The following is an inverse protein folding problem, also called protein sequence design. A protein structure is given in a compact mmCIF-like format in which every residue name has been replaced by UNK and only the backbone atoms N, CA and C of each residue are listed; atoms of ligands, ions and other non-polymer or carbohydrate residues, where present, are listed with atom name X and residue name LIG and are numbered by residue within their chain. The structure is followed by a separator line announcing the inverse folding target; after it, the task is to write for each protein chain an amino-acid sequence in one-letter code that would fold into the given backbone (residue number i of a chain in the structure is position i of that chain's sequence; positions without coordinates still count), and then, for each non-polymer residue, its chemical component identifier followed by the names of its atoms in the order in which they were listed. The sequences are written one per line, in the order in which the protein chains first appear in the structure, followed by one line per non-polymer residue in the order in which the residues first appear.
data_IF_856487498472
#
_entry.id   IF_856487498472
#
_cell.length_a   1.000
_cell.length_b   1.000
_cell.length_c   1.000
_cell.angle_alpha   90.00
_cell.angle_beta   90.00
_cell.angle_gamma   90.00
#
_symmetry.space_group_name_H-M   'P 1'
#
loop_
_entity.id
_entity.type
_entity.pdbx_description
1 polymer ?
#
# COMPACT_ATOMS: atom_id res chain seq x y z
N UNK A 1 16.25 -9.33 46.98
CA UNK A 1 15.59 -10.41 48.21
C UNK A 1 13.84 -10.56 47.84
N UNK A 2 13.59 -11.79 47.63
CA UNK A 2 12.47 -12.77 47.91
C UNK A 2 12.39 -13.74 46.41
N UNK A 3 12.66 -14.94 47.73
CA UNK A 3 13.38 -16.15 47.35
C UNK A 3 12.22 -16.85 46.76
N UNK A 4 12.71 -18.19 46.05
CA UNK A 4 11.64 -19.00 44.63
C UNK A 4 10.65 -20.11 45.94
N UNK A 5 10.05 -20.86 45.05
CA UNK A 5 10.26 -21.88 44.57
C UNK A 5 9.34 -22.26 43.52
N UNK A 6 9.89 -23.37 42.92
CA UNK A 6 9.41 -24.76 41.88
C UNK A 6 9.08 -25.61 42.31
N UNK A 7 7.95 -26.87 42.24
CA UNK A 7 8.53 -28.04 41.52
C UNK A 7 8.15 -29.03 40.52
N UNK A 8 9.38 -29.69 40.08
CA UNK A 8 9.31 -30.71 39.53
C UNK A 8 8.54 -31.83 39.81
N UNK A 9 7.79 -32.50 39.06
CA UNK A 9 7.94 -33.79 39.30
C UNK A 9 7.44 -35.00 37.64
N UNK A 10 8.18 -35.99 37.72
CA UNK A 10 8.59 -36.81 36.40
C UNK A 10 7.79 -38.45 36.81
N UNK A 11 7.97 -38.87 35.74
CA UNK A 11 8.44 -40.35 34.77
C UNK A 11 6.54 -41.27 35.48
N UNK A 12 6.45 -41.75 34.30
CA UNK A 12 6.76 -42.94 33.78
C UNK A 12 6.16 -43.94 32.97
N UNK A 13 6.98 -44.28 31.92
CA UNK A 13 6.22 -45.47 31.43
C UNK A 13 6.36 -47.08 30.85
N UNK A 14 5.38 -47.39 30.46
CA UNK A 14 5.38 -48.68 30.31
C UNK A 14 4.75 -49.01 28.84
N UNK A 15 5.91 -50.20 28.02
CA UNK A 15 5.53 -50.40 26.92
C UNK A 15 5.20 -51.65 27.11
N UNK A 16 4.86 -52.43 25.88
CA UNK A 16 4.76 -53.20 24.67
C UNK A 16 2.97 -53.97 24.02
N UNK A 17 3.38 -54.38 22.77
CA UNK A 17 4.17 -55.11 21.95
C UNK A 17 3.04 -56.32 21.11
N UNK A 18 2.56 -55.97 20.20
CA UNK A 18 2.27 -57.30 19.04
C UNK A 18 1.53 -58.03 18.93
N UNK A 19 0.52 -57.96 17.98
CA UNK A 19 0.12 -59.09 16.73
C UNK A 19 -0.47 -60.05 17.36
N UNK A 20 -1.31 -60.14 16.16
CA UNK A 20 -2.02 -60.91 14.94
C UNK A 20 -3.00 -62.27 15.37
N UNK A 21 -4.17 -62.32 14.15
CA UNK A 21 -4.61 -63.08 13.58
C UNK A 21 -5.90 -64.50 14.33
N UNK A 22 -7.35 -64.02 13.92
CA UNK A 22 -8.33 -65.24 12.85
C UNK A 22 -9.57 -65.07 13.51
N UNK A 23 -10.29 -65.13 12.17
CA UNK A 23 -11.53 -65.14 12.13
C UNK A 23 -12.57 -66.84 11.55
N UNK A 24 -13.08 -66.81 12.42
CA UNK A 24 -14.16 -67.86 10.94
C UNK A 24 -15.62 -66.53 11.33
N UNK A 25 -16.24 -66.78 9.99
CA UNK A 25 -17.53 -66.32 9.63
C UNK A 25 -18.83 -67.07 10.16
N UNK A 26 -20.16 -66.12 10.42
CA UNK A 26 -21.65 -67.26 10.51
C UNK A 26 -22.71 -66.20 10.59
N UNK A 27 -23.15 -66.44 9.20
CA UNK A 27 -24.55 -65.54 9.07
C UNK A 27 -25.63 -66.72 8.95
N UNK A 28 -27.16 -66.49 8.92
CA UNK A 28 -27.74 -65.47 8.67
C UNK A 28 -28.79 -65.29 9.49
N UNK A 29 -30.37 -64.13 10.03
CA UNK A 29 -30.85 -64.11 8.47
C UNK A 29 -31.95 -62.73 9.63
N UNK A 30 -32.29 -62.48 8.60
CA UNK A 30 -33.14 -61.42 8.55
C UNK A 30 -34.24 -60.53 9.82
N UNK A 31 -34.13 -59.63 10.04
CA UNK A 31 -35.84 -58.65 10.22
C UNK A 31 -35.47 -56.68 9.76
N UNK A 32 -36.46 -56.21 9.37
CA UNK A 32 -36.71 -55.22 8.63
C UNK A 32 -36.33 -54.56 9.22
N UNK A 33 -36.10 -52.73 8.60
CA UNK A 33 -36.00 -51.48 9.06
C UNK A 33 -37.55 -51.16 9.36
N UNK A 34 -36.79 -49.93 10.00
CA UNK A 34 -38.31 -48.82 10.78
C UNK A 34 -37.39 -47.50 9.81
N UNK A 35 -38.24 -46.14 9.25
CA UNK A 35 -38.03 -45.79 8.02
C UNK A 35 -37.30 -44.17 8.62
N UNK A 36 -36.51 -44.23 7.68
CA UNK A 36 -35.45 -42.41 7.47
C UNK A 36 -36.19 -41.25 7.96
N UNK A 37 -35.64 -40.53 9.22
CA UNK A 37 -35.91 -39.10 9.20
C UNK A 37 -35.51 -38.43 8.13
N UNK A 38 -35.86 -37.84 7.35
CA UNK A 38 -35.51 -36.62 6.52
C UNK A 38 -35.66 -35.45 7.29
N UNK A 39 -33.75 -35.15 7.70
CA UNK A 39 -32.94 -33.69 7.69
C UNK A 39 -33.19 -32.97 6.71
N UNK A 40 -34.27 -31.96 6.30
CA UNK A 40 -34.00 -31.13 5.60
C UNK A 40 -32.53 -29.94 5.65
N UNK A 41 -31.53 -30.63 4.83
CA UNK A 41 -30.19 -29.63 4.41
C UNK A 41 -30.83 -28.50 4.04
N UNK A 42 -30.83 -27.36 4.78
CA UNK A 42 -30.80 -26.10 4.06
C UNK A 42 -29.76 -25.86 3.37
N UNK A 43 -29.49 -24.89 2.24
CA UNK A 43 -28.53 -25.36 1.59
C UNK A 43 -27.54 -23.90 2.22
N UNK A 44 -26.41 -24.20 2.52
CA UNK A 44 -25.51 -23.20 2.96
C UNK A 44 -25.27 -22.12 2.32
N UNK A 45 -25.81 -21.00 1.87
CA UNK A 45 -25.63 -19.50 1.21
C UNK A 45 -24.02 -19.77 1.56
N UNK A 46 -23.07 -19.95 -0.26
CA UNK A 46 -22.00 -19.71 -0.10
C UNK A 46 -22.38 -18.26 -0.16
N UNK A 47 -21.71 -17.50 1.03
CA UNK A 47 -21.08 -16.18 0.63
C UNK A 47 -19.71 -15.93 0.03
N UNK A 48 -20.49 -15.47 -1.09
CA UNK A 48 -19.74 -15.23 -2.33
C UNK A 48 -18.41 -13.78 -1.34
N UNK A 49 -16.90 -14.33 -1.74
CA UNK A 49 -15.94 -13.26 -0.71
C UNK A 49 -16.33 -12.18 -1.22
N UNK A 50 -16.46 -11.22 -0.60
CA UNK A 50 -16.25 -9.68 -1.10
C UNK A 50 -15.25 -8.91 -1.77
N UNK A 51 -14.22 -10.29 -1.99
CA UNK A 51 -12.87 -9.64 -2.72
C UNK A 51 -13.09 -9.75 -4.56
N UNK A 52 -14.36 -10.27 -4.54
CA UNK A 52 -14.54 -10.66 -5.74
C UNK A 52 -15.73 -9.54 -6.78
N UNK A 53 -15.84 -8.60 -6.12
CA UNK A 53 -16.42 -7.41 -6.75
C UNK A 53 -15.24 -6.77 -7.43
N UNK A 54 -16.14 -6.17 -9.12
CA UNK A 54 -15.09 -5.19 -9.47
C UNK A 54 -14.81 -3.87 -9.22
N UNK A 55 -13.50 -3.09 -8.92
CA UNK A 55 -13.32 -2.47 -7.86
C UNK A 55 -14.02 -0.62 -9.74
N UNK A 56 -14.32 0.05 -9.03
CA UNK A 56 -14.88 1.19 -10.03
C UNK A 56 -13.46 1.67 -10.65
N UNK A 57 -13.78 1.60 -11.97
CA UNK A 57 -12.97 1.77 -13.14
C UNK A 57 -12.23 2.81 -13.62
N UNK A 58 -10.91 3.40 -13.62
CA UNK A 58 -10.73 4.55 -13.86
C UNK A 58 -11.05 5.65 -14.19
N UNK A 59 -11.93 5.58 -15.01
CA UNK A 59 -12.88 6.71 -15.51
C UNK A 59 -13.67 7.07 -14.71
N UNK A 60 -14.35 6.36 -14.11
CA UNK A 60 -15.35 6.77 -13.01
C UNK A 60 -15.02 7.46 -11.45
N UNK A 61 -13.15 6.96 -11.26
CA UNK A 61 -12.83 6.89 -10.28
C UNK A 61 -12.08 8.93 -10.91
N UNK A 62 -12.63 9.22 -11.90
CA UNK A 62 -12.03 10.31 -12.35
C UNK A 62 -13.14 11.53 -12.20
N UNK A 63 -14.16 10.79 -12.24
CA UNK A 63 -15.84 11.56 -13.00
C UNK A 63 -15.69 11.48 -11.11
N UNK A 64 -15.79 11.01 -9.92
CA UNK A 64 -15.83 11.21 -8.71
C UNK A 64 -15.10 12.24 -8.30
N UNK A 65 -13.83 12.39 -8.66
CA UNK A 65 -12.92 12.92 -8.24
C UNK A 65 -13.08 14.87 -9.03
N UNK A 66 -13.38 14.89 -10.06
CA UNK A 66 -13.69 16.08 -10.90
C UNK A 66 -14.81 16.64 -11.03
N UNK A 67 -16.06 16.14 -10.96
CA UNK A 67 -16.88 16.50 -11.23
C UNK A 67 -17.81 16.07 -12.55
N UNK A 68 -16.56 16.12 -13.66
CA UNK A 68 -17.10 15.99 -14.82
C UNK A 68 -17.19 15.03 -15.92
N UNK A 69 -18.38 14.30 -16.34
CA UNK A 69 -18.50 13.13 -17.19
C UNK A 69 -17.42 13.07 -18.02
N UNK A 70 -16.02 12.82 -18.21
CA UNK A 70 -14.69 12.34 -18.56
C UNK A 70 -15.51 11.16 -20.10
N UNK A 71 -14.99 10.94 -21.30
CA UNK A 71 -14.89 9.82 -21.99
C UNK A 71 -14.65 8.71 -21.73
N UNK A 72 -14.82 8.12 -19.96
CA UNK A 72 -14.20 6.80 -19.14
C UNK A 72 -13.10 6.42 -19.46
N UNK A 73 -12.41 6.87 -20.35
CA UNK A 73 -10.84 6.79 -20.25
C UNK A 73 -10.13 6.83 -18.75
N UNK A 74 -8.96 6.02 -18.46
CA UNK A 74 -7.91 6.89 -17.74
C UNK A 74 -7.27 8.15 -17.73
N UNK A 75 -7.63 8.67 -18.79
CA UNK A 75 -6.95 10.10 -18.68
C UNK A 75 -7.85 10.82 -19.80
N UNK A 76 -8.39 12.03 -19.12
CA UNK A 76 -9.23 13.13 -19.45
C UNK A 76 -8.43 14.65 -19.60
N UNK A 77 -8.52 15.80 -19.98
CA UNK A 77 -8.80 17.09 -19.79
C UNK A 77 -9.94 17.67 -19.05
N UNK A 78 -9.29 18.24 -17.43
CA UNK A 78 -10.67 18.75 -16.95
C UNK A 78 -10.32 20.31 -17.10
N UNK A 79 -11.31 20.89 -16.47
CA UNK A 79 -11.73 22.50 -16.65
C UNK A 79 -10.45 23.67 -16.74
N UNK A 80 -9.50 23.24 -16.23
CA UNK A 80 -8.28 23.79 -15.67
C UNK A 80 -7.54 23.46 -17.42
N UNK A 81 -7.31 22.51 -18.22
CA UNK A 81 -7.03 22.64 -19.70
C UNK A 81 -5.62 21.29 -18.74
N UNK A 82 -6.07 21.16 -17.79
CA UNK A 82 -4.69 20.05 -17.36
C UNK A 82 -5.22 19.11 -17.18
N UNK A 83 -4.25 17.71 -17.88
CA UNK A 83 -4.59 16.78 -18.11
C UNK A 83 -4.75 15.67 -16.37
N UNK A 84 -5.83 15.27 -16.26
CA UNK A 84 -5.88 14.48 -15.35
C UNK A 84 -5.37 12.84 -15.88
N UNK A 85 -5.15 11.98 -14.84
CA UNK A 85 -4.51 10.67 -15.10
C UNK A 85 -5.06 9.74 -14.16
N UNK A 86 -5.52 8.89 -14.40
CA UNK A 86 -5.63 7.80 -12.94
C UNK A 86 -4.48 7.50 -12.92
N UNK A 87 -3.74 6.69 -11.97
CA UNK A 87 -2.19 6.91 -11.28
C UNK A 87 -2.27 5.05 -10.71
N UNK A 88 -3.07 5.28 -9.66
CA UNK A 88 -3.12 3.77 -8.53
C UNK A 88 -4.39 3.36 -8.22
N UNK A 89 -4.79 2.33 -7.85
CA UNK A 89 -5.52 1.74 -7.08
C UNK A 89 -5.77 0.94 -5.95
N UNK A 90 -5.97 0.78 -5.20
CA UNK A 90 -5.39 0.00 -4.15
C UNK A 90 -6.80 -0.34 -3.44
N UNK A 91 -6.73 -1.99 -2.52
CA UNK A 91 -7.80 -2.13 -1.92
C UNK A 91 -7.31 -2.60 -0.90
N UNK A 92 -7.53 -2.13 0.27
CA UNK A 92 -7.58 -2.13 1.73
C UNK A 92 -8.48 -2.72 2.48
N UNK A 93 -8.29 -3.28 4.06
CA UNK A 93 -8.87 -3.75 5.04
C UNK A 93 -8.54 -2.59 5.89
N UNK A 94 -10.02 -1.77 6.93
CA UNK A 94 -9.36 -1.04 7.72
C UNK A 94 -10.60 -0.78 8.97
N UNK A 95 -10.65 -0.71 10.33
CA UNK A 95 -11.48 -1.01 10.95
C UNK A 95 -12.77 -1.54 10.97
N UNK A 96 -12.62 -3.06 10.27
CA UNK A 96 -13.80 -3.76 9.87
C UNK A 96 -14.53 -3.44 8.17
N UNK A 97 -13.74 -2.65 7.74
CA UNK A 97 -14.88 -2.28 6.64
C UNK A 97 -13.88 -2.71 5.45
N UNK A 98 -14.52 -2.49 4.14
CA UNK A 98 -13.55 -3.19 2.96
C UNK A 98 -13.42 -2.13 1.73
N UNK A 99 -12.21 -1.11 1.73
CA UNK A 99 -11.93 0.13 0.74
C UNK A 99 -11.15 -0.39 -0.60
N UNK A 100 -11.68 0.54 -1.29
CA UNK A 100 -10.88 0.99 -2.43
C UNK A 100 -10.44 2.57 -2.48
N UNK A 101 -9.56 2.90 -3.46
CA UNK A 101 -8.80 4.09 -3.11
C UNK A 101 -8.45 4.27 -4.61
N UNK A 102 -8.97 4.84 -5.38
CA UNK A 102 -8.28 4.99 -7.36
C UNK A 102 -7.88 6.70 -6.66
N UNK A 103 -6.43 6.78 -7.11
CA UNK A 103 -5.52 8.26 -6.68
C UNK A 103 -5.27 8.10 -8.55
N UNK A 104 -5.36 9.61 -8.47
CA UNK A 104 -5.05 10.40 -10.03
C UNK A 104 -4.28 11.44 -9.50
N UNK A 105 -3.53 11.92 -10.46
CA UNK A 105 -2.93 13.20 -10.43
C UNK A 105 -3.29 13.81 -11.98
N UNK A 106 -3.03 15.29 -11.46
CA UNK A 106 -2.86 16.66 -12.83
C UNK A 106 -2.24 17.32 -12.81
N UNK A 107 -1.58 18.03 -13.59
CA UNK A 107 -0.68 18.83 -13.65
C UNK A 107 -1.08 20.05 -13.83
N UNK A 108 -0.09 21.13 -13.57
CA UNK A 108 -0.72 22.26 -13.09
C UNK A 108 -1.70 22.92 -14.15
N UNK A 109 -2.64 23.72 -13.63
CA UNK A 109 -3.42 24.64 -14.37
C UNK A 109 -2.53 25.27 -15.75
N UNK A 110 -3.61 25.02 -17.07
CA UNK A 110 -3.00 25.49 -18.26
C UNK A 110 -3.31 26.78 -19.04
N UNK A 111 -4.60 27.46 -18.55
CA UNK A 111 -5.51 28.26 -18.75
C UNK A 111 -4.48 29.60 -19.89
N UNK A 112 -4.71 29.61 -20.57
CA UNK A 112 -4.11 30.71 -21.82
C UNK A 112 -2.98 30.51 -21.86
N UNK A 113 -2.38 29.18 -21.56
CA UNK A 113 -0.92 29.10 -21.43
C UNK A 113 -0.61 27.92 -22.81
N UNK A 114 0.62 28.01 -23.55
CA UNK A 114 1.22 27.12 -24.14
C UNK A 114 1.74 26.20 -23.42
N UNK A 115 1.93 24.51 -24.06
CA UNK A 115 2.46 23.87 -23.45
C UNK A 115 3.98 24.24 -23.30
N UNK A 116 4.47 23.96 -22.16
CA UNK A 116 5.93 24.70 -22.00
C UNK A 116 6.63 23.87 -22.50
N UNK A 117 7.59 23.97 -23.26
CA UNK A 117 8.54 22.75 -24.13
C UNK A 117 9.45 22.35 -22.79
N UNK A 118 9.73 23.42 -21.83
CA UNK A 118 10.80 23.17 -20.83
C UNK A 118 9.93 23.67 -19.62
N UNK A 119 9.37 22.95 -18.81
CA UNK A 119 8.78 22.85 -18.01
C UNK A 119 9.50 22.67 -16.74
N UNK A 120 9.46 23.95 -15.36
CA UNK A 120 9.73 23.88 -14.27
C UNK A 120 10.22 22.56 -13.36
N UNK A 121 11.90 21.95 -13.80
CA UNK A 121 11.78 20.59 -12.82
C UNK A 121 11.66 20.23 -11.32
N UNK A 122 11.58 21.73 -10.64
CA UNK A 122 11.08 21.63 -9.56
C UNK A 122 8.94 20.99 -9.35
N UNK A 123 8.68 21.78 -10.60
CA UNK A 123 7.44 21.59 -10.53
C UNK A 123 6.86 20.03 -10.93
N UNK A 124 5.96 19.22 -9.80
CA UNK A 124 5.22 18.37 -10.08
C UNK A 124 4.23 18.40 -10.22
N UNK A 125 3.06 17.15 -10.00
CA UNK A 125 2.20 17.26 -9.92
C UNK A 125 0.91 17.15 -8.75
N UNK A 126 -0.26 17.73 -9.06
CA UNK A 126 -1.37 17.57 -7.49
C UNK A 126 -1.73 15.80 -8.03
N UNK A 127 -1.92 15.27 -6.68
CA UNK A 127 -3.16 14.45 -6.65
C UNK A 127 -4.07 14.08 -5.81
N UNK A 128 -4.76 13.39 -6.38
CA UNK A 128 -5.89 13.23 -6.03
C UNK A 128 -6.67 12.33 -5.99
N UNK A 129 -7.82 11.93 -4.84
CA UNK A 129 -8.42 10.62 -5.16
C UNK A 129 -9.90 10.60 -5.14
N UNK A 130 -10.39 9.55 -5.00
CA UNK A 130 -11.70 8.92 -4.80
C UNK A 130 -12.21 7.74 -3.95
N UNK A 131 -12.36 7.58 -2.79
CA UNK A 131 -12.14 6.29 -2.00
C UNK A 131 -13.82 5.90 -1.85
N UNK A 132 -13.99 4.69 -1.65
CA UNK A 132 -15.14 3.70 -1.83
C UNK A 132 -15.22 2.56 -0.85
N UNK A 133 -16.26 2.99 -0.19
CA UNK A 133 -16.78 1.45 0.71
C UNK A 133 -17.34 0.52 0.23
N UNK A 134 -16.84 -0.70 0.33
CA UNK A 134 -17.80 -1.95 -0.05
C UNK A 134 -18.80 -2.06 0.72
N UNK A 135 -20.09 -1.88 0.31
CA UNK A 135 -21.40 -1.99 1.32
C UNK A 135 -22.33 -3.29 0.56
N UNK A 136 -23.44 -3.22 1.15
CA UNK A 136 -24.78 -4.04 0.35
C UNK A 136 -25.51 -2.61 -0.19
N UNK A 137 -25.74 -2.46 -1.35
CA UNK A 137 -26.63 -1.91 -2.13
C UNK A 137 -27.33 -2.88 -2.65
N UNK A 138 -29.33 -3.09 -2.21
CA UNK A 138 -30.36 -3.25 -2.71
C UNK A 138 -29.80 -5.13 -2.31
N UNK A 139 -29.04 -5.35 -1.41
CA UNK A 139 -28.67 -6.83 -1.12
C UNK A 139 -27.40 -7.17 -1.88
N UNK A 140 -27.12 -6.38 -2.81
CA UNK A 140 -25.96 -6.38 -3.88
C UNK A 140 -24.01 -6.51 -3.32
N UNK A 141 -23.32 -7.23 -2.96
CA UNK A 141 -22.17 -5.79 -2.53
C UNK A 141 -22.12 -4.96 -3.47
N UNK A 142 -22.04 -3.72 -3.33
CA UNK A 142 -21.63 -2.40 -3.93
C UNK A 142 -20.52 -1.59 -3.63
N UNK A 143 -19.98 -1.34 -4.30
CA UNK A 143 -18.84 0.12 -3.44
C UNK A 143 -19.58 1.19 -3.85
N UNK A 144 -19.50 2.24 -3.13
CA UNK A 144 -20.13 3.19 -2.71
C UNK A 144 -19.15 4.46 -2.38
N UNK A 145 -19.29 5.57 -3.28
CA UNK A 145 -18.13 6.91 -3.13
C UNK A 145 -18.63 7.27 -1.34
N UNK A 146 -17.52 7.19 -1.07
CA UNK A 146 -16.95 7.56 0.39
C UNK A 146 -16.52 8.78 0.77
N UNK A 147 -15.63 9.14 -0.17
CA UNK A 147 -14.88 10.62 -0.26
C UNK A 147 -14.30 10.77 -1.44
N UNK A 148 -14.32 11.91 -2.10
CA UNK A 148 -13.77 12.59 -3.15
C UNK A 148 -13.24 13.78 -2.86
N UNK A 149 -11.38 13.63 -3.65
CA UNK A 149 -10.45 14.52 -2.72
C UNK A 149 -9.68 15.03 -3.92
N UNK A 150 -9.95 16.66 -4.13
CA UNK A 150 -9.34 17.27 -5.64
C UNK A 150 -7.96 17.29 -5.46
N UNK A 151 -7.15 17.45 -3.71
CA UNK A 151 -5.71 17.99 -3.54
C UNK A 151 -5.12 16.78 -2.24
N UNK A 152 -4.54 15.69 -2.46
CA UNK A 152 -4.41 14.96 -1.67
C UNK A 152 -3.00 15.81 -1.17
N UNK A 153 -2.13 16.10 -2.06
CA UNK A 153 -0.81 16.85 -2.09
C UNK A 153 -0.19 16.98 -3.36
N UNK A 154 0.68 17.52 -3.22
CA UNK A 154 1.51 17.84 -4.81
C UNK A 154 2.75 16.73 -4.73
N UNK A 155 3.31 15.76 -5.85
CA UNK A 155 4.37 15.02 -6.01
C UNK A 155 5.01 15.25 -7.11
N UNK A 156 6.21 14.55 -7.74
CA UNK A 156 6.49 14.27 -8.90
C UNK A 156 7.84 15.56 -9.39
N UNK A 157 7.89 15.31 -10.45
CA UNK A 157 8.84 16.59 -10.98
C UNK A 157 8.80 16.63 -12.31
N UNK A 158 9.07 17.96 -13.10
CA UNK A 158 8.69 17.87 -14.33
C UNK A 158 7.37 17.79 -15.07
N UNK A 159 6.57 18.62 -14.10
CA UNK A 159 5.09 18.20 -14.50
C UNK A 159 4.41 16.95 -13.99
N UNK A 160 5.44 15.86 -14.16
CA UNK A 160 4.46 14.17 -14.00
C UNK A 160 4.55 13.69 -12.75
N UNK A 161 3.77 12.69 -12.52
CA UNK A 161 3.88 11.70 -11.27
C UNK A 161 4.89 11.45 -11.21
N UNK A 162 5.73 10.48 -10.32
CA UNK A 162 6.44 9.48 -9.91
C UNK A 162 6.09 8.57 -10.74
N UNK A 163 7.00 7.16 -11.60
CA UNK A 163 6.58 6.26 -11.96
C UNK A 163 6.27 5.59 -10.96
N UNK A 164 5.20 4.38 -10.74
CA UNK A 164 5.15 3.29 -10.00
C UNK A 164 5.89 2.19 -10.40
N UNK A 165 6.76 1.36 -9.22
CA UNK A 165 7.67 0.65 -9.29
C UNK A 165 6.43 -0.28 -9.12
N UNK A 166 6.61 -1.41 -11.00
CA UNK A 166 5.84 -2.43 -10.59
C UNK A 166 6.51 -4.05 -9.62
N UNK A 167 7.80 -3.34 -9.52
CA UNK A 167 8.56 -4.78 -9.44
C UNK A 167 8.07 -5.15 -7.75
N UNK A 168 8.27 -3.59 -7.49
CA UNK A 168 7.84 -3.86 -5.03
C UNK A 168 6.60 -4.12 -5.26
N UNK A 169 6.28 -4.54 -3.89
CA UNK A 169 5.17 -4.27 -3.75
C UNK A 169 4.80 -2.95 -2.24
N UNK A 170 3.34 -2.30 -3.01
CA UNK A 170 3.14 -1.59 -1.54
C UNK A 170 3.12 -2.29 -0.35
N UNK A 171 3.51 -1.20 0.87
CA UNK A 171 3.36 -1.72 2.04
C UNK A 171 2.10 -1.02 2.87
N UNK A 172 1.39 -1.39 3.99
CA UNK A 172 1.01 -0.96 5.10
C UNK A 172 0.69 -1.10 6.25
N UNK A 173 0.64 -0.07 6.77
CA UNK A 173 0.26 -0.61 8.47
C UNK A 173 -1.28 0.24 8.73
N UNK A 174 -1.65 -0.22 10.01
CA UNK A 174 -2.86 0.69 10.55
C UNK A 174 -1.90 1.42 11.96
N UNK A 175 -2.27 2.79 12.03
CA UNK A 175 -1.81 3.93 13.09
C UNK A 175 -2.51 3.27 14.17
N UNK A 176 -1.40 3.87 15.50
CA UNK A 176 -2.04 3.73 17.08
C UNK A 176 -3.63 3.79 16.95
N UNK A 177 -3.87 5.18 16.09
CA UNK A 177 -5.67 6.02 16.15
C UNK A 177 -6.09 5.48 14.85
N UNK A 178 -6.05 4.21 14.46
CA UNK A 178 -6.65 3.56 13.52
C UNK A 178 -6.97 3.96 12.07
N UNK A 179 -6.17 5.11 11.48
CA UNK A 179 -5.73 5.13 10.24
C UNK A 179 -4.74 4.02 9.57
N UNK A 180 -4.93 4.37 8.25
CA UNK A 180 -4.09 3.76 7.41
C UNK A 180 -2.56 4.21 7.02
N UNK A 181 -1.66 3.98 7.11
CA UNK A 181 -0.25 4.55 6.69
C UNK A 181 -0.02 3.52 4.96
N UNK A 182 -0.10 4.20 4.30
CA UNK A 182 -0.02 3.80 2.92
C UNK A 182 1.33 3.92 2.06
N UNK A 183 2.69 3.15 1.89
CA UNK A 183 3.54 3.35 1.00
C UNK A 183 3.46 2.75 -0.26
N UNK A 184 3.56 3.46 -1.50
CA UNK A 184 3.55 3.04 -2.56
C UNK A 184 4.77 3.09 -3.11
N UNK A 185 5.80 1.99 -3.86
CA UNK A 185 6.60 1.66 -4.32
C UNK A 185 6.65 2.48 -6.15
N UNK A 186 8.01 3.95 -5.79
CA UNK A 186 7.93 4.32 -7.18
C UNK A 186 9.57 4.76 -7.68
N UNK A 187 9.58 5.29 -8.93
CA UNK A 187 10.81 5.39 -9.35
C UNK A 187 10.56 7.25 -10.09
N UNK A 188 11.67 7.65 -10.41
CA UNK A 188 11.86 8.54 -11.53
C UNK A 188 13.56 8.56 -11.92
N UNK A 189 13.21 8.77 -12.78
CA UNK A 189 14.58 9.08 -13.92
C UNK A 189 15.15 10.56 -14.40
N UNK A 190 15.91 11.18 -13.88
CA UNK A 190 16.48 12.51 -13.95
C UNK A 190 18.57 11.87 -14.12
N UNK A 191 18.60 12.78 -15.51
CA UNK A 191 19.93 12.94 -15.17
C UNK A 191 20.75 11.78 -15.07
N UNK A 192 20.43 10.72 -15.65
CA UNK A 192 20.93 9.36 -15.59
C UNK A 192 20.59 8.57 -14.17
N UNK A 193 20.43 9.07 -13.91
CA UNK A 193 20.00 8.62 -12.01
C UNK A 193 18.54 8.24 -11.86
N UNK A 194 18.56 6.79 -11.87
CA UNK A 194 17.43 6.49 -11.38
C UNK A 194 16.84 6.57 -9.84
N UNK A 195 16.20 7.46 -9.53
CA UNK A 195 16.06 7.21 -8.14
C UNK A 195 15.31 6.41 -7.64
N UNK A 196 14.64 5.34 -6.43
CA UNK A 196 13.76 4.48 -5.97
C UNK A 196 12.96 5.03 -4.77
N UNK A 197 11.96 5.29 -4.30
CA UNK A 197 11.58 5.89 -3.67
C UNK A 197 10.16 4.96 -3.24
N UNK A 198 9.79 5.48 -1.60
CA UNK A 198 7.79 5.03 -1.71
C UNK A 198 7.29 6.32 -1.59
N UNK A 199 5.90 6.69 -1.86
CA UNK A 199 5.23 7.50 -1.85
C UNK A 199 4.39 7.44 -0.70
N UNK A 200 4.34 8.20 0.56
CA UNK A 200 3.59 7.53 1.91
C UNK A 200 2.52 9.06 2.00
N UNK A 201 1.00 7.85 1.85
CA UNK A 201 0.02 8.47 2.59
C UNK A 201 -0.85 7.89 3.30
N UNK A 202 -1.30 9.32 4.32
CA UNK A 202 -2.04 8.60 5.35
C UNK A 202 -3.89 8.36 5.05
N UNK A 203 -4.84 7.71 5.09
CA UNK A 203 -5.98 7.46 5.18
C UNK A 203 -6.87 7.47 6.49
N UNK A 204 -7.43 8.73 7.18
CA UNK A 204 -8.34 8.92 7.84
C UNK A 204 -9.53 8.34 7.95
N UNK A 205 -10.29 7.01 8.25
CA UNK A 205 -11.86 6.24 8.26
C UNK A 205 -12.66 7.37 8.58
N UNK A 206 -12.31 8.44 9.98
CA UNK A 206 -13.55 9.33 10.26
C UNK A 206 -14.36 10.73 9.44
N UNK A 207 -14.20 10.20 8.62
CA UNK A 207 -15.06 11.38 7.87
C UNK A 207 -16.14 11.85 9.03
N UNK A 208 -15.59 13.73 8.61
CA UNK A 208 -16.14 14.61 9.55
C UNK A 208 -17.32 15.14 8.02
N UNK A 209 -18.44 15.34 8.00
CA UNK A 209 -19.53 16.13 7.28
C UNK A 209 -19.50 17.72 7.11
N UNK A 210 -18.21 18.32 7.98
CA UNK A 210 -17.97 19.41 8.28
C UNK A 210 -17.70 20.44 6.93
N UNK A 211 -17.05 19.75 6.16
CA UNK A 211 -16.56 20.13 4.94
C UNK A 211 -15.23 20.65 4.40
N UNK A 212 -14.34 20.30 5.53
CA UNK A 212 -12.71 20.48 5.39
C UNK A 212 -12.05 19.09 5.82
N UNK A 213 -13.53 17.91 5.76
CA UNK A 213 -12.42 16.37 6.07
C UNK A 213 -11.72 16.65 4.96
N UNK A 214 -10.59 16.34 5.40
CA UNK A 214 -8.63 15.30 4.06
C UNK A 214 -9.08 13.64 4.01
N UNK A 215 -9.80 12.76 4.19
CA UNK A 215 -9.73 11.82 3.75
C UNK A 215 -8.33 10.87 3.63
N UNK A 216 -7.49 11.90 2.47
CA UNK A 216 -6.07 10.92 2.47
C UNK A 216 -5.07 12.33 2.43
N UNK A 217 -4.13 12.24 2.86
CA UNK A 217 -2.73 13.27 2.98
C UNK A 217 -1.43 12.72 2.37
N UNK A 218 -0.63 12.92 1.40
CA UNK A 218 0.54 12.60 0.67
C UNK A 218 1.80 13.63 1.77
N UNK A 219 2.16 12.56 2.31
CA UNK A 219 3.10 12.87 3.56
C UNK A 219 4.95 13.06 2.95
N UNK A 220 4.83 13.32 1.92
CA UNK A 220 5.98 12.91 1.22
C UNK A 220 6.76 11.35 0.73
N UNK A 221 7.75 11.11 -0.09
CA UNK A 221 8.32 10.30 -0.98
C UNK A 221 9.49 9.79 0.37
N UNK A 222 9.68 8.68 0.74
CA UNK A 222 10.65 8.06 1.19
C UNK A 222 11.98 7.64 0.09
N UNK A 223 13.34 8.06 0.43
CA UNK A 223 14.04 7.52 -0.68
C UNK A 223 14.69 6.24 -0.02
N UNK A 224 14.65 5.49 -1.11
CA UNK A 224 15.03 4.13 -1.05
C UNK A 224 16.14 3.35 -1.68
N UNK A 225 16.67 4.18 -2.49
CA UNK A 225 17.76 3.96 -3.50
C UNK A 225 18.01 4.78 -4.24
N UNK A 226 19.55 4.80 -5.56
CA UNK A 226 19.95 5.54 -6.42
C UNK A 226 20.69 4.47 -7.61
N UNK A 227 20.84 4.94 -8.90
CA UNK A 227 21.16 3.90 -9.21
C UNK A 227 21.68 5.09 -10.48
N UNK A 228 22.89 4.96 -11.01
CA UNK A 228 23.83 5.77 -11.67
C UNK A 228 24.36 5.23 -12.96
N UNK A 229 23.75 4.15 -13.18
CA UNK A 229 24.21 3.26 -14.47
C UNK A 229 24.07 3.91 -15.17
N UNK A 230 23.03 4.76 -15.80
CA UNK A 230 22.86 5.29 -17.16
C UNK A 230 23.99 6.30 -17.55
N UNK A 231 24.33 7.02 -16.53
CA UNK A 231 25.56 8.60 -16.92
C UNK A 231 26.93 7.82 -16.08
N UNK A 232 26.80 6.90 -15.35
CA UNK A 232 28.45 6.21 -14.92
C UNK A 232 29.12 5.64 -15.92
N UNK A 233 30.22 5.55 -15.59
CA UNK A 233 31.64 4.60 -16.44
C UNK A 233 32.77 4.00 -15.66
N UNK A 234 32.84 2.76 -15.47
CA UNK A 234 33.62 1.90 -14.22
C UNK A 234 35.28 2.12 -14.42
N UNK A 235 35.59 3.48 -15.93
CA UNK A 235 37.00 3.65 -16.15
C UNK A 235 36.83 5.36 -16.50
N UNK A 236 36.11 5.66 -15.96
CA UNK A 236 35.82 6.94 -15.97
C UNK A 236 35.84 7.75 -14.49
N UNK A 237 35.49 9.19 -13.92
CA UNK A 237 35.94 9.73 -12.47
C UNK A 237 34.33 9.70 -11.89
N UNK A 238 33.10 9.23 -12.76
CA UNK A 238 31.69 8.89 -11.81
C UNK A 238 31.48 7.25 -12.18
N UNK A 239 32.38 6.56 -10.93
CA UNK A 239 31.79 5.31 -10.57
C UNK A 239 30.72 4.87 -10.56
N UNK A 240 30.20 3.47 -11.11
CA UNK A 240 28.65 3.11 -11.12
C UNK A 240 28.96 2.92 -9.77
N UNK A 241 27.28 3.15 -9.22
CA UNK A 241 26.85 2.58 -7.93
C UNK A 241 25.12 2.78 -7.90
N UNK A 242 25.24 1.30 -7.50
CA UNK A 242 23.59 1.35 -7.28
C UNK A 242 23.27 0.95 -5.78
N UNK A 243 22.50 1.32 -4.91
CA UNK A 243 21.81 0.99 -3.85
C UNK A 243 20.21 0.58 -3.88
N UNK A 244 19.54 0.22 -2.96
CA UNK A 244 18.40 -0.29 -2.71
C UNK A 244 17.99 -0.36 -1.17
N UNK A 245 16.65 0.00 -0.31
CA UNK A 245 16.51 0.42 0.45
C UNK A 245 15.20 -0.47 1.13
N UNK A 246 15.20 -1.55 1.79
CA UNK A 246 14.04 -2.17 2.50
C UNK A 246 13.14 -1.11 3.30
N UNK A 247 12.01 -0.62 2.95
CA UNK A 247 11.33 -0.09 4.10
C UNK A 247 10.97 -0.56 5.02
N UNK A 248 10.52 -0.27 6.27
CA UNK A 248 9.94 -1.00 7.75
C UNK A 248 9.21 0.01 8.38
N UNK A 249 7.97 -0.27 8.57
CA UNK A 249 7.34 0.60 9.93
C UNK A 249 7.26 0.44 11.65
N UNK A 250 8.08 1.34 11.99
CA UNK A 250 8.70 0.94 12.97
C UNK A 250 7.62 1.58 14.43
N UNK A 251 7.45 1.22 15.70
CA UNK A 251 6.65 1.67 16.67
C UNK A 251 7.21 3.16 17.15
N UNK A 252 6.09 4.04 16.76
CA UNK A 252 6.47 5.35 17.14
C UNK A 252 6.31 6.09 18.47
N UNK A 253 6.78 6.97 18.50
CA UNK A 253 5.90 8.21 19.85
C UNK A 253 4.89 8.29 20.14
N UNK A 254 4.03 8.47 18.77
CA UNK A 254 2.44 9.25 18.70
C UNK A 254 2.13 7.46 18.25
N UNK A 255 0.59 8.13 17.54
CA UNK A 255 0.05 7.10 16.75
C UNK A 255 0.70 7.07 15.71
N UNK A 256 1.08 7.68 15.02
CA UNK A 256 2.31 7.34 13.87
C UNK A 256 3.19 6.48 14.00
N UNK A 257 3.69 5.75 12.99
CA UNK A 257 5.07 4.93 13.20
C UNK A 257 6.27 5.97 12.80
N UNK A 258 7.24 5.42 13.12
CA UNK A 258 8.50 5.95 12.28
C UNK A 258 8.65 5.18 11.35
N UNK A 259 9.39 5.85 10.55
CA UNK A 259 9.70 4.92 9.02
C UNK A 259 11.27 4.51 8.90
N UNK A 260 11.71 3.29 8.81
CA UNK A 260 13.07 3.09 8.92
C UNK A 260 13.60 2.48 7.42
N UNK A 261 14.93 2.75 6.73
CA UNK A 261 14.58 1.93 5.49
C UNK A 261 16.38 1.80 5.68
N UNK A 262 16.83 0.46 5.49
CA UNK A 262 17.50 -0.69 5.45
C UNK A 262 18.50 -0.56 4.31
N UNK A 263 19.82 0.24 3.94
CA UNK A 263 20.21 0.29 2.85
C UNK A 263 21.36 -0.84 2.44
N UNK A 264 21.76 -0.82 1.33
CA UNK A 264 21.95 -2.41 0.91
C UNK A 264 22.90 -2.10 -0.59
N UNK A 265 24.25 -2.04 -0.82
CA UNK A 265 24.52 -1.73 -2.13
C UNK A 265 26.19 -1.50 -1.95
N UNK A 266 25.88 -0.05 -2.74
CA UNK A 266 26.79 1.02 -3.06
C UNK A 266 26.55 2.23 -3.38
N UNK A 267 27.14 3.06 -2.85
CA UNK A 267 26.93 4.65 -3.41
C UNK A 267 28.25 5.56 -3.37
N UNK A 268 28.42 6.23 -3.53
CA UNK A 268 29.60 7.50 -4.30
C UNK A 268 29.71 7.95 -2.90
N UNK A 269 31.15 7.86 -2.89
CA UNK A 269 31.79 8.48 -1.30
C UNK A 269 32.64 9.42 -1.93
N UNK A 270 33.06 9.91 -2.69
CA UNK A 270 33.84 11.15 -3.87
C UNK A 270 33.87 10.72 -5.21
N UNK A 271 35.21 11.39 -5.72
CA UNK A 271 35.26 11.97 -7.14
C UNK A 271 36.07 10.60 -7.14
N UNK A 272 35.67 9.45 -8.39
CA UNK A 272 36.29 8.08 -8.87
C UNK A 272 35.96 7.34 -7.71
N UNK A 273 35.23 7.53 -6.64
CA UNK A 273 35.16 6.45 -5.54
C UNK A 273 33.78 6.28 -4.80
N UNK A 274 33.75 4.72 -4.34
CA UNK A 274 32.68 4.17 -4.50
C UNK A 274 32.50 3.40 -2.90
N UNK A 275 31.55 3.55 -1.93
CA UNK A 275 31.46 2.28 -1.02
C UNK A 275 30.54 1.55 -1.22
N UNK A 276 30.40 0.64 0.13
CA UNK A 276 29.66 -0.55 0.13
C UNK A 276 28.37 0.33 1.27
N UNK A 277 27.25 0.10 1.66
CA UNK A 277 26.20 0.30 2.31
C UNK A 277 26.04 -0.58 3.00
N UNK A 278 25.67 -0.60 4.77
CA UNK A 278 25.68 -1.35 5.58
C UNK A 278 24.87 -0.78 6.32
N UNK A 279 25.05 -1.44 7.92
CA UNK A 279 24.17 -1.26 9.44
C UNK A 279 24.16 0.14 9.88
N UNK A 280 25.08 0.99 8.84
CA UNK A 280 25.30 2.09 8.98
C UNK A 280 24.83 3.56 8.56
N UNK A 281 24.72 3.07 7.30
CA UNK A 281 23.10 3.26 6.40
C UNK A 281 21.81 3.60 6.91
N UNK A 282 21.35 2.86 7.68
CA UNK A 282 20.08 2.95 7.99
C UNK A 282 19.54 4.57 7.82
N UNK A 283 18.59 5.02 7.61
CA UNK A 283 17.88 5.97 7.53
C UNK A 283 16.42 5.78 8.21
N UNK A 284 16.30 6.51 9.06
CA UNK A 284 15.23 6.75 10.27
C UNK A 284 14.45 7.80 10.31
N UNK A 285 13.03 8.09 10.13
CA UNK A 285 11.61 9.07 10.04
C UNK A 285 11.23 8.70 11.57
N UNK A 286 11.26 10.07 12.31
CA UNK A 286 10.04 10.22 13.23
C UNK A 286 9.10 11.05 12.46
N UNK A 287 8.09 10.84 13.29
CA UNK A 287 6.64 11.58 12.77
C UNK A 287 6.40 12.90 13.82
N UNK A 288 6.53 13.94 13.30
CA UNK A 288 6.14 14.97 14.41
C UNK A 288 4.78 15.90 14.33
N UNK A 289 4.09 15.10 15.22
CA UNK A 289 2.54 15.51 15.10
C UNK A 289 2.46 17.29 15.36
N UNK A 290 3.17 17.38 15.79
CA UNK A 290 2.86 19.49 16.06
C UNK A 290 3.15 20.00 14.38
N UNK A 291 3.62 19.73 13.65
CA UNK A 291 4.02 20.03 12.11
C UNK A 291 3.55 18.70 11.00
N UNK A 292 3.05 18.18 11.91
CA UNK A 292 2.27 16.98 10.89
C UNK A 292 3.18 16.53 9.38
N UNK A 293 4.74 15.78 9.58
CA UNK A 293 5.41 15.79 8.65
C UNK A 293 6.38 14.74 9.04
N UNK A 294 7.06 14.05 8.73
CA UNK A 294 8.38 13.04 9.31
C UNK A 294 9.52 14.33 9.67
N UNK A 295 10.45 14.22 10.22
CA UNK A 295 11.47 14.08 10.34
C UNK A 295 12.98 13.92 10.25
N UNK A 296 13.54 13.12 9.65
CA UNK A 296 13.97 14.62 8.56
C UNK A 296 12.54 14.56 7.45
N UNK A 297 12.69 15.45 7.08
CA UNK A 297 11.41 15.85 5.98
C UNK A 297 11.48 14.64 4.86
N UNK A 298 10.60 13.96 4.54
CA UNK A 298 10.65 13.39 3.08
C UNK A 298 10.68 14.24 1.75
N UNK A 299 10.86 14.09 0.67
CA UNK A 299 10.64 14.21 -0.81
C UNK A 299 9.33 14.62 -1.35
N UNK A 300 9.75 15.89 -1.50
CA UNK A 300 7.84 16.34 -1.95
C UNK A 300 8.14 17.26 -3.30
#
# INVERSE_FOLDING_TARGET
MRLAKTPLWAATLLLLGACTDKQPAAAPAAAQAPPAASASAAPAAVQSDPVAVEVPAPGRVLDDIYGHKGDGSASYTIDNNALASFWYGDRFDLGGKHYYTGFANAGPGKYGKPEEENPDPAVGVSISQATYVLDRADGKPTWTLFHAQRWVGDFGSNEKADTLDQKRKPQSTQTKDGHLLLALPTTRFADGITSSGFAVFTFDPNKNDLGDYKGWVYLGTVATGEDNGAACDDQGTMKCAASTGTLSFEPGSGPMPGLRVAMSGTAIAGPGKVRSLGPADVVSYTYDAAKQQYTPPLDR
#
